data_IF_094972653211
#
_entry.id   IF_094972653211
#
_cell.length_a   1.000
_cell.length_b   1.000
_cell.length_c   1.000
_cell.angle_alpha   90.00
_cell.angle_beta   90.00
_cell.angle_gamma   90.00
#
_symmetry.space_group_name_H-M   'P 1'
#
loop_
_entity.id
_entity.type
_entity.pdbx_description
1 polymer ?
#
# COMPACT_ATOMS: atom_id res chain seq x y z
N UNK A 1 -7.23 5.89 -49.43
CA UNK A 1 -6.93 4.18 -48.77
C UNK A 1 -6.95 5.34 -47.24
N UNK A 2 -6.86 6.09 -47.33
CA UNK A 2 -6.77 6.43 -45.78
C UNK A 2 -7.67 7.15 -44.76
N UNK A 3 -8.92 7.18 -45.93
CA UNK A 3 -10.11 6.98 -44.49
C UNK A 3 -10.55 5.60 -44.23
N UNK A 4 -10.08 4.35 -44.37
CA UNK A 4 -10.73 3.39 -43.87
C UNK A 4 -9.81 2.95 -42.70
N UNK A 5 -8.71 3.63 -42.63
CA UNK A 5 -7.52 3.38 -41.65
C UNK A 5 -8.23 3.92 -40.34
N UNK A 6 -8.38 5.01 -40.26
CA UNK A 6 -8.70 6.05 -39.78
C UNK A 6 -10.47 5.44 -38.86
N UNK A 7 -11.29 4.88 -39.32
CA UNK A 7 -12.77 4.16 -39.08
C UNK A 7 -11.81 2.87 -37.84
N UNK A 8 -10.98 2.25 -38.14
CA UNK A 8 -10.70 1.19 -37.56
C UNK A 8 -10.09 1.24 -36.55
N UNK A 9 -9.17 2.66 -36.41
CA UNK A 9 -8.40 2.98 -35.18
C UNK A 9 -9.39 3.69 -34.28
N UNK A 10 -10.43 3.98 -34.79
CA UNK A 10 -11.40 4.04 -33.73
C UNK A 10 -12.30 2.90 -32.67
N UNK A 11 -12.67 2.01 -33.52
CA UNK A 11 -13.10 0.71 -32.91
C UNK A 11 -12.41 0.21 -32.30
N UNK A 12 -10.89 -0.16 -32.21
CA UNK A 12 -10.28 -0.54 -31.36
C UNK A 12 -9.83 0.27 -30.03
N UNK A 13 -9.93 1.13 -29.82
CA UNK A 13 -9.83 2.18 -28.50
C UNK A 13 -11.39 1.82 -28.09
N UNK A 14 -12.43 1.67 -28.39
CA UNK A 14 -13.92 1.20 -27.49
C UNK A 14 -13.83 0.05 -27.00
N UNK A 15 -12.97 -1.08 -27.43
CA UNK A 15 -12.48 -2.63 -27.04
C UNK A 15 -11.79 -2.54 -25.53
N UNK A 16 -11.04 -2.05 -25.19
CA UNK A 16 -9.80 -2.07 -24.32
C UNK A 16 -10.78 -1.60 -22.99
N UNK A 17 -10.83 -3.07 -22.22
CA UNK A 17 -11.50 -2.90 -20.97
C UNK A 17 -10.55 -2.34 -20.39
N UNK A 18 -10.78 -0.92 -20.03
CA UNK A 18 -10.44 -0.30 -18.40
C UNK A 18 -10.46 -1.32 -17.37
N UNK A 19 -8.97 -1.88 -17.24
CA UNK A 19 -8.74 -2.89 -15.90
C UNK A 19 -8.69 -1.29 -14.84
N UNK A 20 -9.56 -0.83 -13.93
CA UNK A 20 -9.99 -0.55 -13.27
C UNK A 20 -9.27 -1.21 -12.04
N UNK A 21 -8.43 -0.50 -11.18
CA UNK A 21 -8.02 -0.93 -10.21
C UNK A 21 -9.37 -1.04 -9.24
N UNK A 22 -9.30 -1.98 -8.78
CA UNK A 22 -10.51 -2.73 -7.72
C UNK A 22 -10.16 -2.17 -6.35
N UNK A 23 -11.60 -0.71 -6.06
CA UNK A 23 -11.62 -0.73 -4.72
C UNK A 23 -12.80 -1.22 -3.82
N UNK A 24 -12.63 -1.29 -2.47
CA UNK A 24 -13.16 -2.07 -1.81
C UNK A 24 -13.53 -1.48 -0.76
N UNK A 25 -15.05 -1.42 -0.36
CA UNK A 25 -15.33 -0.67 0.96
C UNK A 25 -15.09 -1.59 1.96
N UNK A 26 -14.40 -1.12 2.96
CA UNK A 26 -14.08 -1.27 4.71
C UNK A 26 -14.78 -0.51 5.59
N UNK A 27 -15.24 -1.62 6.80
CA UNK A 27 -15.66 -1.03 8.01
C UNK A 27 -14.86 -1.77 9.16
N UNK A 28 -15.28 -0.75 10.07
CA UNK A 28 -14.47 -1.28 11.14
C UNK A 28 -14.55 -2.55 11.85
N UNK A 29 -13.73 -3.53 11.66
CA UNK A 29 -14.38 -4.88 12.02
C UNK A 29 -14.57 -5.88 10.93
N UNK A 30 -14.49 -5.30 9.84
CA UNK A 30 -14.93 -5.86 8.41
C UNK A 30 -13.71 -5.68 7.39
N UNK A 31 -12.72 -6.60 7.52
CA UNK A 31 -11.24 -6.15 6.69
C UNK A 31 -11.67 -6.97 5.01
N UNK A 32 -11.65 -5.49 4.19
CA UNK A 32 -11.62 -6.28 2.80
C UNK A 32 -10.34 -7.97 3.14
N UNK A 33 -10.55 -9.07 1.70
CA UNK A 33 -10.00 -10.06 1.88
C UNK A 33 -9.53 -10.25 -0.17
N UNK A 34 -8.57 -10.52 0.53
CA UNK A 34 -7.75 -10.94 -1.01
C UNK A 34 -6.38 -11.61 -1.13
N UNK A 35 -6.28 -13.09 -1.89
CA UNK A 35 -5.32 -13.69 -1.95
C UNK A 35 -4.92 -14.13 -0.44
N UNK A 36 -5.77 -13.91 0.38
CA UNK A 36 -5.24 -14.64 1.77
C UNK A 36 -4.88 -13.38 2.67
N UNK A 37 -5.26 -12.27 2.34
CA UNK A 37 -4.55 -11.24 2.97
C UNK A 37 -5.88 -10.28 3.07
N UNK A 38 -6.11 -10.14 4.65
CA UNK A 38 -6.82 -9.15 5.27
C UNK A 38 -6.21 -7.46 5.18
N UNK A 39 -7.28 -6.97 4.71
CA UNK A 39 -7.08 -5.56 4.58
C UNK A 39 -8.10 -5.05 5.35
N UNK A 40 -8.13 -3.67 6.56
CA UNK A 40 -8.79 -3.55 7.04
C UNK A 40 -8.17 -2.37 8.01
N UNK A 41 -9.61 -1.30 8.76
CA UNK A 41 -8.63 -0.24 9.50
C UNK A 41 -9.52 -0.90 10.94
N UNK A 42 -8.67 0.23 12.16
CA UNK A 42 -9.65 0.53 13.46
C UNK A 42 -9.32 1.57 13.88
N UNK A 43 -10.40 2.20 14.67
CA UNK A 43 -10.19 3.60 15.40
C UNK A 43 -9.81 3.05 16.67
N UNK A 44 -8.60 4.59 16.59
CA UNK A 44 -7.88 3.73 17.99
C UNK A 44 -8.39 5.29 18.98
N UNK A 45 -9.12 5.87 18.09
CA UNK A 45 -9.34 7.39 19.39
C UNK A 45 -10.59 8.07 18.51
N UNK A 46 -11.36 8.74 19.06
CA UNK A 46 -12.25 9.65 18.34
C UNK A 46 -12.54 10.69 18.88
N UNK A 47 -12.60 12.19 18.75
CA UNK A 47 -12.38 13.71 19.49
C UNK A 47 -12.81 14.66 18.75
N UNK A 48 -13.98 15.52 19.58
CA UNK A 48 -14.29 16.72 19.06
C UNK A 48 -13.18 17.64 18.72
N UNK A 49 -13.15 18.46 17.58
CA UNK A 49 -12.47 19.51 17.77
C UNK A 49 -13.13 20.97 16.62
N UNK A 50 -13.00 22.03 17.50
CA UNK A 50 -13.43 22.93 16.13
C UNK A 50 -12.58 23.75 15.95
N UNK A 51 -12.52 24.27 14.51
CA UNK A 51 -11.84 24.28 13.29
C UNK A 51 -12.16 25.65 12.98
N UNK A 52 -12.10 27.01 12.97
CA UNK A 52 -12.40 28.34 12.47
C UNK A 52 -13.67 28.79 13.00
N UNK A 53 -14.37 28.25 13.81
CA UNK A 53 -16.08 28.41 14.23
C UNK A 53 -16.86 27.24 13.85
N UNK A 54 -16.06 26.24 13.53
CA UNK A 54 -17.24 24.86 12.51
C UNK A 54 -16.76 23.87 13.74
N UNK A 55 -17.22 22.90 13.82
CA UNK A 55 -17.37 21.61 14.98
C UNK A 55 -16.93 20.28 13.74
N UNK A 56 -15.69 19.51 14.03
CA UNK A 56 -15.35 18.42 12.98
C UNK A 56 -15.16 17.60 14.12
N UNK A 57 -15.02 16.05 13.63
CA UNK A 57 -14.52 15.04 14.17
C UNK A 57 -13.29 14.38 13.73
N UNK A 58 -12.36 14.28 14.85
CA UNK A 58 -10.94 13.90 14.49
C UNK A 58 -11.23 12.61 14.93
N UNK A 59 -10.35 11.78 13.99
CA UNK A 59 -9.99 10.27 14.41
C UNK A 59 -9.11 9.68 14.15
N UNK A 60 -8.28 9.12 15.02
CA UNK A 60 -7.19 8.32 15.13
C UNK A 60 -7.33 7.10 14.44
N UNK A 61 -6.89 6.77 13.22
CA UNK A 61 -7.04 5.71 12.52
C UNK A 61 -5.41 4.59 12.50
N UNK A 62 -5.80 3.34 12.46
CA UNK A 62 -4.84 2.17 12.47
C UNK A 62 -5.10 1.98 11.35
N UNK A 63 -4.97 1.87 10.05
CA UNK A 63 -4.61 0.36 8.97
C UNK A 63 -3.81 -0.09 9.13
N UNK A 64 -4.48 -1.64 8.69
CA UNK A 64 -3.62 -2.91 8.72
C UNK A 64 -3.99 -3.68 7.10
N UNK A 65 -2.56 -4.37 6.95
CA UNK A 65 -2.47 -5.39 5.69
C UNK A 65 -2.36 -6.72 6.91
N UNK A 66 -3.02 -7.82 7.40
CA UNK A 66 -2.38 -8.96 7.84
C UNK A 66 -2.60 -10.31 6.68
N UNK A 67 -1.37 -11.43 6.74
CA UNK A 67 -1.59 -12.25 5.83
C UNK A 67 -2.02 -13.69 6.60
N UNK A 68 -3.10 -14.54 6.14
CA UNK A 68 -3.54 -15.25 6.55
C UNK A 68 -3.67 -16.86 5.53
N UNK A 69 -2.84 -16.93 4.49
CA UNK A 69 -3.13 -16.83 3.10
C UNK A 69 -1.80 -18.67 3.47
N UNK A 70 -1.35 -18.51 4.49
CA UNK A 70 -0.66 -19.91 4.58
C UNK A 70 0.96 -20.01 3.84
N UNK A 71 1.47 -18.93 3.24
CA UNK A 71 2.54 -18.84 2.67
C UNK A 71 3.24 -17.10 2.87
N UNK A 72 4.41 -17.59 2.78
CA UNK A 72 5.45 -16.21 3.08
C UNK A 72 4.91 -15.16 1.79
N UNK A 73 4.58 -13.86 1.50
CA UNK A 73 4.41 -12.97 0.48
C UNK A 73 5.60 -12.31 0.21
N UNK A 74 6.25 -12.47 -0.84
CA UNK A 74 7.85 -11.85 -1.33
C UNK A 74 7.70 -10.79 -2.48
N UNK A 75 7.80 -9.59 -2.53
CA UNK A 75 8.15 -8.98 -2.94
C UNK A 75 9.27 -8.25 -3.58
N UNK A 76 9.92 -8.69 -4.74
CA UNK A 76 11.47 -8.54 -5.32
C UNK A 76 11.07 -6.84 -5.66
N UNK A 77 12.48 -6.27 -5.28
CA UNK A 77 12.97 -5.18 -6.38
C UNK A 77 12.84 -5.61 -7.98
N UNK A 78 11.58 -4.08 -8.55
CA UNK A 78 11.60 -4.08 -9.89
C UNK A 78 12.37 -3.50 -10.13
N UNK A 79 13.42 -3.74 -11.63
CA UNK A 79 14.22 -2.89 -11.96
C UNK A 79 13.55 -2.03 -12.84
N UNK A 80 13.04 -0.67 -12.66
CA UNK A 80 12.06 0.29 -13.33
C UNK A 80 12.90 1.30 -14.01
N UNK A 81 12.69 1.74 -15.38
CA UNK A 81 13.81 2.88 -16.09
C UNK A 81 13.13 4.28 -15.56
N UNK A 82 12.05 4.24 -15.16
CA UNK A 82 11.61 5.52 -14.36
C UNK A 82 10.56 5.37 -13.30
N UNK A 83 11.62 5.64 -12.35
CA UNK A 83 11.08 5.52 -10.62
C UNK A 83 11.04 4.91 -9.66
N UNK A 84 10.92 4.25 -8.37
CA UNK A 84 10.94 3.09 -7.82
C UNK A 84 9.81 3.34 -6.70
N UNK A 85 9.14 3.73 -7.04
CA UNK A 85 7.97 4.51 -6.01
C UNK A 85 6.85 3.42 -6.17
N UNK A 86 6.97 2.85 -4.56
CA UNK A 86 5.59 2.32 -4.32
C UNK A 86 5.49 0.50 -4.50
N UNK A 87 7.11 0.43 -5.13
CA UNK A 87 7.48 -1.39 -4.83
C UNK A 87 7.00 -2.32 -3.95
N UNK A 88 7.11 -1.71 -2.29
CA UNK A 88 6.62 -2.02 -1.32
C UNK A 88 5.02 -2.03 -0.88
N UNK A 89 4.33 -0.91 -1.66
CA UNK A 89 3.16 -0.96 -0.97
C UNK A 89 1.97 -2.45 -1.14
N UNK A 90 1.51 -2.51 -0.19
CA UNK A 90 0.68 -3.65 -0.16
C UNK A 90 -0.97 -2.92 -0.11
N UNK A 91 -1.39 -1.82 0.11
CA UNK A 91 -2.87 -1.45 -0.79
C UNK A 91 -2.67 0.55 -0.05
N UNK A 92 -3.44 0.82 -0.35
CA UNK A 92 -3.77 2.28 0.12
C UNK A 92 -5.43 2.47 0.83
N UNK A 93 -5.36 2.93 1.72
CA UNK A 93 -6.54 3.36 1.99
C UNK A 93 -6.89 4.82 1.94
N UNK A 94 -8.23 4.82 1.30
CA UNK A 94 -8.55 6.67 1.07
C UNK A 94 -10.09 6.69 2.16
N UNK A 95 -9.73 7.81 3.08
CA UNK A 95 -11.00 8.46 3.12
C UNK A 95 -12.15 9.26 2.80
N UNK A 96 -12.79 8.78 2.01
CA UNK A 96 -13.67 9.70 1.63
C UNK A 96 -14.46 10.72 1.88
N UNK A 97 -14.78 10.83 3.29
CA UNK A 97 -15.63 11.91 3.62
C UNK A 97 -13.76 12.76 4.71
N UNK A 98 -12.53 12.81 4.16
CA UNK A 98 -11.74 13.06 5.04
C UNK A 98 -11.76 14.67 4.46
N UNK A 99 -11.53 16.03 5.19
CA UNK A 99 -11.71 16.99 5.24
C UNK A 99 -10.58 17.45 4.34
N UNK A 100 -9.25 17.23 4.84
CA UNK A 100 -7.95 17.60 5.09
C UNK A 100 -7.56 18.73 5.93
N UNK A 101 -8.65 19.16 6.31
CA UNK A 101 -8.06 20.66 7.46
C UNK A 101 -7.18 20.33 8.37
N UNK A 102 -6.36 21.48 8.69
CA UNK A 102 -5.28 21.17 9.57
C UNK A 102 -4.03 20.03 9.18
N UNK A 103 -3.94 20.19 7.58
CA UNK A 103 -2.93 19.42 7.14
C UNK A 103 -3.10 17.77 7.29
N UNK A 104 -4.22 17.25 7.98
CA UNK A 104 -4.33 15.58 7.96
C UNK A 104 -4.55 15.19 6.86
N UNK A 105 -3.97 13.84 6.86
CA UNK A 105 -4.24 13.10 5.94
C UNK A 105 -5.63 12.60 5.62
N UNK A 106 -5.87 12.34 3.99
CA UNK A 106 -7.09 11.82 3.61
C UNK A 106 -6.80 10.73 3.26
N UNK A 107 -5.57 10.04 3.22
CA UNK A 107 -5.45 8.33 2.85
C UNK A 107 -4.23 8.21 3.16
N UNK A 108 -4.14 6.47 3.24
CA UNK A 108 -2.54 6.04 4.52
C UNK A 108 -2.49 4.95 4.06
N UNK A 109 -0.89 4.84 3.47
CA UNK A 109 -0.29 3.63 2.52
C UNK A 109 -0.16 2.56 3.95
N UNK A 110 0.09 1.28 3.60
CA UNK A 110 0.55 0.17 4.21
C UNK A 110 1.64 -0.25 3.54
N UNK A 111 2.57 -0.54 3.64
CA UNK A 111 3.96 -0.90 3.26
C UNK A 111 4.71 -2.24 3.96
N UNK A 112 4.63 -3.21 2.89
CA UNK A 112 5.62 -4.18 3.01
C UNK A 112 7.10 -4.31 3.95
N UNK A 113 7.28 -5.22 4.80
CA UNK A 113 9.10 -4.66 5.55
C UNK A 113 10.11 -5.49 4.37
N UNK A 114 11.15 -4.89 4.56
CA UNK A 114 11.88 -4.75 3.77
C UNK A 114 12.46 -6.09 4.51
N UNK A 115 13.27 -7.52 3.73
CA UNK A 115 14.40 -8.32 4.26
C UNK A 115 15.27 -8.72 3.93
N UNK A 116 16.47 -8.53 4.23
CA UNK A 116 17.53 -8.86 4.17
C UNK A 116 18.27 -10.26 4.22
N UNK A 117 19.06 -10.29 3.17
CA UNK A 117 19.76 -11.85 2.88
C UNK A 117 21.15 -11.85 3.22
N UNK A 118 21.89 -12.72 4.18
CA UNK A 118 23.48 -12.43 4.37
C UNK A 118 23.98 -13.00 3.46
N UNK A 119 24.82 -12.26 2.75
CA UNK A 119 25.82 -12.77 1.52
C UNK A 119 27.24 -12.88 1.81
N UNK A 120 27.94 -13.51 1.60
CA UNK A 120 29.47 -14.03 2.18
C UNK A 120 29.91 -13.46 0.49
N UNK A 121 30.64 -12.25 0.81
CA UNK A 121 32.37 -12.27 0.17
C UNK A 121 33.32 -12.12 0.28
N UNK A 122 34.51 -12.86 -0.42
CA UNK A 122 35.66 -12.35 -0.51
C UNK A 122 35.83 -11.22 -0.56
N UNK A 123 36.44 -10.54 0.07
CA UNK A 123 37.05 -9.16 0.30
C UNK A 123 38.39 -9.28 -0.18
N UNK A 124 39.44 -8.86 -0.88
CA UNK A 124 40.95 -8.20 -0.48
C UNK A 124 40.89 -7.45 0.50
N UNK A 125 41.75 -7.11 1.18
CA UNK A 125 42.13 -6.57 2.56
C UNK A 125 43.55 -5.70 1.93
N UNK A 126 43.91 -4.62 2.02
CA UNK A 126 44.90 -3.81 1.41
C UNK A 126 46.16 -4.62 1.65
N UNK A 127 46.26 -5.67 2.61
CA UNK A 127 47.39 -6.30 2.49
C UNK A 127 47.59 -7.43 2.15
N UNK A 128 46.62 -7.82 1.40
CA UNK A 128 46.49 -8.50 -0.14
C UNK A 128 45.70 -10.35 0.14
N UNK A 129 45.86 -9.80 1.56
CA UNK A 129 44.96 -11.09 2.04
C UNK A 129 43.53 -11.06 1.75
N UNK A 130 43.43 -12.66 1.37
CA UNK A 130 41.44 -12.69 0.92
C UNK A 130 41.00 -12.87 2.66
N UNK A 131 39.58 -12.16 3.14
CA UNK A 131 39.14 -12.04 4.04
C UNK A 131 37.64 -12.49 3.65
N UNK A 132 36.95 -13.64 3.94
CA UNK A 132 35.24 -13.78 3.92
C UNK A 132 34.72 -12.56 5.24
N UNK A 133 33.78 -11.68 4.23
CA UNK A 133 33.08 -10.89 4.90
C UNK A 133 31.66 -11.36 4.67
N UNK A 134 30.75 -11.17 5.53
CA UNK A 134 29.46 -11.50 5.60
C UNK A 134 28.94 -9.80 5.12
N UNK A 135 28.23 -9.88 4.20
CA UNK A 135 27.27 -8.13 4.21
C UNK A 135 25.70 -8.38 4.00
N UNK A 136 25.21 -7.68 4.53
CA UNK A 136 23.48 -8.02 4.56
C UNK A 136 22.87 -7.37 3.41
N UNK A 137 22.60 -8.04 2.70
CA UNK A 137 22.01 -7.29 0.89
C UNK A 137 20.69 -7.29 1.54
N UNK A 138 19.67 -6.31 1.24
CA UNK A 138 18.39 -6.14 1.02
C UNK A 138 17.86 -7.05 -0.39
N UNK A 139 17.05 -7.99 -0.13
CA UNK A 139 16.28 -8.76 -1.34
C UNK A 139 15.31 -8.13 -1.80
N UNK A 140 14.64 -7.56 -0.53
CA UNK A 140 13.23 -7.14 -1.20
C UNK A 140 12.52 -6.91 -0.12
N UNK A 141 10.97 -6.70 -0.20
CA UNK A 141 10.39 -6.93 0.77
C UNK A 141 9.53 -8.16 0.92
N UNK A 142 8.63 -8.42 2.20
CA UNK A 142 7.90 -9.28 2.50
C UNK A 142 6.77 -9.19 3.44
N UNK A 143 6.15 -10.15 3.40
CA UNK A 143 4.79 -10.13 4.54
C UNK A 143 4.46 -11.85 4.95
N UNK A 144 5.12 -12.38 5.85
CA UNK A 144 5.21 -13.25 6.63
C UNK A 144 3.98 -14.38 6.94
N UNK A 145 3.43 -15.48 7.13
CA UNK A 145 2.21 -15.91 7.23
C UNK A 145 2.29 -15.60 8.69
N UNK A 146 1.05 -15.04 9.10
CA UNK A 146 0.51 -14.38 10.13
C UNK A 146 0.80 -13.15 10.95
N UNK A 147 2.33 -12.29 9.95
CA UNK A 147 2.26 -11.17 10.06
C UNK A 147 1.27 -10.40 9.73
N UNK A 148 0.86 -9.04 10.60
CA UNK A 148 0.32 -7.76 10.56
C UNK A 148 1.37 -6.88 10.39
N UNK A 149 1.09 -6.00 9.24
CA UNK A 149 1.75 -4.93 9.20
C UNK A 149 0.58 -3.56 9.22
N UNK A 150 1.06 -2.55 9.73
CA UNK A 150 -0.08 -1.39 10.17
C UNK A 150 0.89 -0.11 9.56
N UNK A 151 0.05 0.58 9.62
CA UNK A 151 -0.07 2.31 9.55
C UNK A 151 -0.85 2.98 10.50
N UNK A 152 -0.48 3.96 11.17
CA UNK A 152 -1.89 4.77 12.06
C UNK A 152 -1.46 6.46 11.11
N UNK A 153 -2.50 6.96 11.02
CA UNK A 153 -2.58 8.57 10.25
C UNK A 153 -4.25 9.05 11.21
N UNK A 154 -3.75 10.57 11.37
CA UNK A 154 -5.12 11.16 11.39
C UNK A 154 -6.04 11.19 10.43
N UNK A 155 -7.26 11.35 10.68
CA UNK A 155 -8.54 12.33 9.15
C UNK A 155 -9.60 13.25 10.01
N UNK A 156 -9.89 14.14 9.65
CA UNK A 156 -10.73 15.24 9.55
C UNK A 156 -11.96 15.02 9.44
N UNK A 157 -13.11 14.63 9.19
CA UNK A 157 -14.42 14.24 8.87
C UNK A 157 -15.77 15.14 9.80
N UNK A 158 -16.31 16.17 8.69
CA UNK A 158 -17.93 16.73 9.54
C UNK A 158 -18.21 16.20 10.35
N UNK A 159 -18.98 17.07 11.37
CA UNK A 159 -19.32 16.75 12.49
C UNK A 159 -20.31 15.76 12.08
N UNK A 160 -20.77 14.69 13.32
CA UNK A 160 -21.80 13.55 13.52
C UNK A 160 -21.38 12.73 12.07
N UNK A 161 -20.12 12.89 11.47
CA UNK A 161 -19.68 11.56 10.73
C UNK A 161 -18.59 10.67 10.95
N UNK A 162 -18.68 9.61 10.58
CA UNK A 162 -17.58 8.31 10.73
C UNK A 162 -16.95 8.50 9.19
N UNK A 163 -15.61 7.95 9.68
CA UNK A 163 -14.39 7.92 8.64
C UNK A 163 -15.19 6.68 7.31
N UNK A 164 -15.20 7.09 6.39
CA UNK A 164 -15.75 6.21 5.24
C UNK A 164 -14.89 5.65 4.43
N UNK A 165 -14.13 4.65 4.59
CA UNK A 165 -13.43 4.01 4.15
C UNK A 165 -12.98 3.13 2.76
N UNK A 166 -12.27 3.84 1.86
CA UNK A 166 -12.13 2.46 0.44
C UNK A 166 -10.46 1.98 0.91
N UNK A 167 -10.13 0.46 -0.15
CA UNK A 167 -9.31 0.55 0.00
C UNK A 167 -8.75 -0.01 -1.36
N UNK A 168 -7.71 0.41 -1.87
CA UNK A 168 -7.23 -0.01 -3.11
C UNK A 168 -6.45 -0.66 -2.92
N UNK A 169 -5.81 -2.24 -2.94
CA UNK A 169 -5.11 -3.20 -2.94
C UNK A 169 -4.45 -3.29 -4.15
N UNK A 170 -3.15 -3.35 -3.97
CA UNK A 170 -2.02 -3.69 -4.93
C UNK A 170 -1.68 -4.91 -4.95
N UNK A 171 -2.41 -5.79 -6.41
CA UNK A 171 -2.01 -7.23 -6.58
C UNK A 171 -0.56 -7.77 -6.46
N UNK A 172 -0.16 -8.86 -5.07
CA UNK A 172 1.25 -9.50 -4.86
C UNK A 172 0.40 -10.78 -6.06
N UNK A 173 2.07 -10.66 -6.70
CA UNK A 173 1.88 -11.82 -7.52
C UNK A 173 2.31 -13.39 -6.50
N UNK A 174 1.83 -14.30 -6.66
CA UNK A 174 2.24 -15.26 -6.30
C UNK A 174 3.27 -16.07 -6.98
N UNK A 175 4.45 -16.25 -6.73
CA UNK A 175 5.57 -17.24 -6.53
C UNK A 175 5.60 -18.40 -6.67
#
# INVERSE_FOLDING_TARGET
MNRFFCCFLFLTALYSPLFGQQAYDVEPGKPAQLNGIDYGFEIRNERRIDISGESYMRYELTIYATNKSNCTKIMLPKQALLGQDDQNELANFDCLNATGKRLTSKNGKVMARPFVVPYRQRVKTAEGKEVVTTTNIQAGHMLRNGETVNNSFIVIVPNNERPIMKVRILEIPDL
#
